data_IF_278117321160
#
_entry.id   IF_278117321160
#
_cell.length_a   1.000
_cell.length_b   1.000
_cell.length_c   1.000
_cell.angle_alpha   90.00
_cell.angle_beta   90.00
_cell.angle_gamma   90.00
#
_symmetry.space_group_name_H-M   'P 1'
#
loop_
_entity.id
_entity.type
_entity.pdbx_description
1 polymer ?
#
# COMPACT_ATOMS: atom_id res chain seq x y z
N UNK A 1 -8.66 18.03 -7.70
CA UNK A 1 -7.08 17.47 -8.00
C UNK A 1 -6.39 17.77 -6.00
N UNK A 2 -6.32 16.62 -5.42
CA UNK A 2 -5.65 16.95 -4.18
C UNK A 2 -4.05 16.56 -4.51
N UNK A 3 -3.51 17.69 -4.60
CA UNK A 3 -1.77 17.98 -4.52
C UNK A 3 -1.03 16.83 -3.14
N UNK A 4 -0.54 15.74 -3.83
CA UNK A 4 0.22 15.37 -2.05
C UNK A 4 1.36 15.72 -2.50
N UNK A 5 2.00 16.85 -1.73
CA UNK A 5 3.41 17.05 -1.68
C UNK A 5 3.75 15.84 -0.83
N UNK A 6 4.74 15.46 -1.65
CA UNK A 6 5.92 14.39 -0.45
C UNK A 6 7.15 15.42 -0.17
N UNK A 7 6.87 15.38 1.18
CA UNK A 7 8.49 16.37 2.01
C UNK A 7 9.41 15.40 1.95
N UNK A 8 10.31 15.75 1.14
CA UNK A 8 11.37 14.83 1.23
C UNK A 8 12.52 16.08 2.21
N UNK A 9 12.51 15.24 3.73
CA UNK A 9 12.92 15.92 4.95
C UNK A 9 14.68 15.65 4.63
N UNK A 10 15.94 16.22 4.12
CA UNK A 10 16.81 15.86 5.00
C UNK A 10 17.38 15.74 6.16
N UNK A 11 17.77 14.91 6.36
CA UNK A 11 18.21 14.58 8.15
C UNK A 11 19.24 15.30 8.42
N UNK A 12 20.08 16.07 7.37
CA UNK A 12 21.39 16.04 7.84
C UNK A 12 21.06 18.17 7.79
N UNK A 13 20.45 18.44 8.05
CA UNK A 13 20.14 20.31 8.37
C UNK A 13 19.85 20.60 9.94
N UNK A 14 20.87 20.20 10.64
CA UNK A 14 20.59 21.41 11.45
C UNK A 14 20.66 22.94 11.51
N UNK A 15 19.64 23.25 11.73
CA UNK A 15 19.38 24.84 11.68
C UNK A 15 19.16 25.13 13.66
N UNK A 16 19.97 26.44 13.94
CA UNK A 16 20.32 26.54 15.47
C UNK A 16 19.27 27.07 15.93
N UNK A 17 19.28 26.94 17.32
CA UNK A 17 18.22 27.25 18.33
C UNK A 17 18.31 28.37 18.53
N UNK A 18 16.98 28.82 18.51
CA UNK A 18 16.67 30.04 19.30
C UNK A 18 15.22 29.41 20.50
N UNK A 19 15.66 29.90 21.71
CA UNK A 19 14.85 29.73 22.91
C UNK A 19 13.89 30.83 23.41
N UNK A 20 12.66 30.28 23.56
CA UNK A 20 11.76 31.11 24.69
C UNK A 20 10.25 30.51 24.72
N UNK A 21 9.57 30.36 25.53
CA UNK A 21 9.88 30.27 26.77
C UNK A 21 8.45 30.54 27.51
N UNK A 22 7.88 29.95 28.54
CA UNK A 22 6.52 30.02 29.71
C UNK A 22 5.29 29.71 29.47
N UNK A 23 5.14 27.82 30.22
CA UNK A 23 4.05 28.30 31.15
C UNK A 23 2.88 28.70 30.98
N UNK A 24 1.72 27.93 31.26
CA UNK A 24 1.04 28.09 32.78
C UNK A 24 -0.12 27.00 32.69
N UNK A 25 -0.55 26.77 33.81
CA UNK A 25 -1.38 25.48 34.39
C UNK A 25 -2.90 25.99 34.42
N UNK A 26 -3.74 24.96 34.51
CA UNK A 26 -4.63 24.54 35.33
C UNK A 26 -5.33 23.24 35.32
N UNK A 27 -5.66 23.15 37.10
CA UNK A 27 -6.15 22.19 37.51
C UNK A 27 -7.76 21.86 37.80
N UNK A 28 -7.89 21.05 37.38
CA UNK A 28 -9.84 20.56 37.77
C UNK A 28 -10.32 19.49 38.12
N UNK A 29 -10.15 19.04 39.40
CA UNK A 29 -10.80 17.30 40.07
C UNK A 29 -12.35 17.67 39.77
N UNK A 30 -13.29 16.48 39.90
CA UNK A 30 -14.82 16.67 39.76
C UNK A 30 -15.02 15.05 39.79
N UNK A 31 -14.94 14.51 40.92
CA UNK A 31 -15.73 13.08 41.23
C UNK A 31 -17.22 13.01 41.20
N UNK A 32 -17.31 11.91 40.62
CA UNK A 32 -18.91 11.62 40.26
C UNK A 32 -19.32 9.91 40.08
N UNK A 33 -19.30 9.59 41.08
CA UNK A 33 -19.58 8.32 41.35
C UNK A 33 -21.17 7.40 40.50
N UNK A 34 -21.35 6.20 40.10
CA UNK A 34 -22.39 5.40 39.40
C UNK A 34 -22.02 3.74 39.18
N UNK A 35 -22.58 3.44 40.32
CA UNK A 35 -22.41 2.15 40.55
C UNK A 35 -23.82 1.77 40.68
N UNK A 36 -24.05 0.91 39.06
CA UNK A 36 -25.19 -0.18 39.35
C UNK A 36 -24.99 -1.62 38.61
N UNK A 37 -25.02 -2.65 39.26
CA UNK A 37 -24.79 -3.91 39.25
C UNK A 37 -25.96 -4.89 38.40
N UNK A 38 -25.59 -5.98 37.95
CA UNK A 38 -25.94 -7.24 37.49
C UNK A 38 -27.29 -7.32 36.36
N UNK A 39 -27.36 -8.48 35.58
CA UNK A 39 -26.50 -9.83 35.82
C UNK A 39 -27.38 -10.58 34.20
N UNK A 40 -26.30 -11.36 34.53
CA UNK A 40 -26.58 -12.92 33.43
C UNK A 40 -27.61 -13.20 32.62
N UNK A 41 -27.58 -13.99 31.07
CA UNK A 41 -27.81 -15.09 30.84
C UNK A 41 -27.83 -15.98 29.81
N UNK A 42 -27.03 -17.01 29.87
CA UNK A 42 -25.71 -17.70 29.03
C UNK A 42 -27.22 -18.05 27.48
N UNK A 43 -26.67 -18.39 26.26
CA UNK A 43 -26.38 -19.62 25.55
C UNK A 43 -25.63 -19.94 24.14
N UNK A 44 -25.58 -20.47 23.97
CA UNK A 44 -25.05 -21.77 22.40
C UNK A 44 -23.96 -21.14 21.40
N UNK A 45 -23.42 -21.94 21.12
CA UNK A 45 -21.79 -21.94 20.38
C UNK A 45 -21.72 -21.76 18.92
N UNK A 46 -20.92 -21.22 18.38
CA UNK A 46 -20.04 -21.98 17.29
C UNK A 46 -18.79 -21.12 17.17
N UNK A 47 -17.84 -22.25 17.45
CA UNK A 47 -16.41 -21.91 17.28
C UNK A 47 -15.76 -21.85 15.92
N UNK A 48 -15.99 -20.27 15.42
CA UNK A 48 -14.80 -19.77 14.21
C UNK A 48 -14.07 -19.57 15.07
N UNK A 49 -13.13 -20.08 15.27
CA UNK A 49 -11.41 -19.94 14.57
C UNK A 49 -10.97 -18.75 13.98
N UNK A 50 -11.23 -17.53 14.16
CA UNK A 50 -10.90 -16.38 13.52
C UNK A 50 -9.36 -16.52 13.84
N UNK A 51 -8.41 -16.70 12.57
CA UNK A 51 -7.08 -16.39 12.79
C UNK A 51 -7.05 -15.20 13.01
N UNK A 52 -6.11 -14.74 14.22
CA UNK A 52 -5.90 -13.28 15.06
C UNK A 52 -5.02 -13.07 14.23
N UNK A 53 -4.98 -12.48 12.82
CA UNK A 53 -4.52 -11.36 12.56
C UNK A 53 -4.14 -10.24 13.35
N UNK A 54 -2.80 -10.64 14.11
CA UNK A 54 -2.08 -9.55 15.01
C UNK A 54 -2.10 -8.34 14.57
N UNK A 55 -3.02 -7.66 14.92
CA UNK A 55 -3.44 -6.48 14.27
C UNK A 55 -2.66 -5.32 15.47
N UNK A 56 -1.11 -5.19 15.20
CA UNK A 56 -0.64 -4.61 15.65
C UNK A 56 -1.06 -3.03 15.56
N UNK A 57 -1.04 -2.56 16.63
CA UNK A 57 -1.37 -1.22 16.66
C UNK A 57 -0.38 -0.28 16.22
N UNK A 58 -0.27 -0.15 14.80
CA UNK A 58 -0.23 0.49 14.40
C UNK A 58 0.32 2.21 14.52
N UNK A 59 1.33 2.14 15.77
CA UNK A 59 1.95 3.74 16.08
C UNK A 59 1.67 4.54 14.62
N UNK A 60 1.16 5.59 14.71
CA UNK A 60 1.18 6.22 13.74
C UNK A 60 2.57 6.90 13.63
N UNK A 61 3.72 6.54 13.28
CA UNK A 61 4.99 6.72 12.95
C UNK A 61 5.39 7.65 11.43
N UNK A 62 6.29 8.39 11.36
CA UNK A 62 6.28 9.24 10.21
C UNK A 62 6.82 7.90 9.43
N UNK A 63 6.05 7.81 8.44
CA UNK A 63 6.54 6.34 6.92
C UNK A 63 8.10 6.28 6.72
N UNK A 64 8.90 5.26 7.06
CA UNK A 64 10.38 5.53 6.77
C UNK A 64 10.38 4.19 5.40
N UNK A 65 10.63 4.49 3.88
CA UNK A 65 10.97 3.46 3.07
C UNK A 65 12.31 3.30 3.18
N UNK A 66 12.40 1.47 3.54
CA UNK A 66 13.21 0.41 3.68
C UNK A 66 13.48 0.10 1.88
N UNK A 67 14.87 -0.19 1.47
CA UNK A 67 15.22 -0.72 0.25
C UNK A 67 14.70 -1.65 0.09
N UNK A 68 15.01 -3.00 1.13
CA UNK A 68 14.18 -4.14 0.80
C UNK A 68 12.51 -3.94 0.32
N UNK A 69 11.83 -3.31 1.18
CA UNK A 69 10.60 -2.76 1.06
C UNK A 69 10.18 -1.88 -0.53
N UNK A 70 10.89 -1.21 -0.83
CA UNK A 70 10.98 -0.65 -1.89
C UNK A 70 11.40 -1.61 -3.25
N UNK A 71 12.41 -2.22 -3.14
CA UNK A 71 12.74 -3.70 -4.37
C UNK A 71 11.35 -4.88 -4.31
N UNK A 72 10.60 -4.81 -3.60
CA UNK A 72 9.77 -6.00 -3.00
C UNK A 72 8.44 -5.15 -3.84
N UNK A 73 8.12 -3.65 -3.54
CA UNK A 73 7.08 -3.05 -4.06
C UNK A 73 7.55 -3.06 -5.86
N UNK A 74 8.63 -2.91 -6.41
CA UNK A 74 9.26 -3.21 -7.97
C UNK A 74 8.94 -4.39 -8.60
N UNK A 75 9.42 -5.56 -7.42
CA UNK A 75 8.72 -6.80 -7.80
C UNK A 75 7.34 -7.14 -8.00
N UNK A 76 6.59 -6.84 -7.69
CA UNK A 76 4.78 -6.66 -7.48
C UNK A 76 4.34 -5.52 -8.50
N UNK A 77 5.03 -4.50 -8.47
CA UNK A 77 4.47 -3.35 -9.51
C UNK A 77 4.95 -3.66 -10.96
N UNK A 78 6.45 -4.81 -10.89
CA UNK A 78 6.47 -5.70 -12.17
C UNK A 78 5.30 -6.50 -12.86
N UNK A 79 5.41 -7.28 -12.22
CA UNK A 79 4.00 -8.37 -12.67
C UNK A 79 2.78 -7.43 -12.89
N UNK A 80 2.30 -6.71 -11.90
CA UNK A 80 1.10 -5.65 -12.37
C UNK A 80 1.45 -5.14 -13.84
N UNK A 81 2.37 -4.36 -13.85
CA UNK A 81 2.39 -4.14 -15.61
C UNK A 81 2.61 -4.92 -16.13
N UNK A 82 3.43 -6.28 -16.18
CA UNK A 82 3.72 -7.04 -17.43
C UNK A 82 2.02 -7.71 -17.89
N UNK A 83 1.30 -8.17 -16.96
CA UNK A 83 -0.25 -8.57 -17.14
C UNK A 83 -1.04 -7.44 -17.61
N UNK A 84 -0.90 -6.15 -17.33
CA UNK A 84 -1.58 -5.76 -18.33
C UNK A 84 -1.13 -5.19 -19.43
N UNK A 85 0.15 -4.97 -19.48
CA UNK A 85 0.26 -5.21 -20.99
C UNK A 85 0.04 -6.16 -21.81
N UNK A 86 0.01 -7.44 -21.26
CA UNK A 86 0.11 -8.68 -21.31
C UNK A 86 -1.39 -8.58 -22.48
N UNK A 87 -2.24 -8.10 -21.55
CA UNK A 87 -4.08 -7.98 -21.40
C UNK A 87 -4.41 -7.49 -22.43
N UNK A 88 -3.74 -6.50 -22.87
CA UNK A 88 -3.63 -5.33 -23.90
C UNK A 88 -3.08 -5.38 -25.00
N UNK A 89 -2.08 -6.36 -25.23
CA UNK A 89 -1.58 -6.66 -26.13
C UNK A 89 -2.37 -8.00 -27.13
N UNK A 90 -2.76 -8.76 -26.13
CA UNK A 90 -3.68 -10.33 -26.65
C UNK A 90 -4.76 -9.73 -27.07
N UNK A 91 -5.61 -9.07 -26.26
CA UNK A 91 -7.05 -8.63 -26.55
C UNK A 91 -7.56 -8.05 -27.88
N UNK A 92 -8.08 -8.48 -28.38
CA UNK A 92 -8.68 -7.70 -30.27
C UNK A 92 -9.83 -7.01 -29.22
N UNK A 93 -10.41 -6.64 -28.27
CA UNK A 93 -11.49 -5.80 -28.01
C UNK A 93 -10.94 -4.21 -28.62
N UNK A 94 -11.86 -3.64 -29.04
CA UNK A 94 -11.70 -2.18 -29.57
C UNK A 94 -11.34 -1.31 -28.44
N UNK A 95 -11.80 -1.58 -27.16
CA UNK A 95 -11.32 -0.60 -25.74
C UNK A 95 -10.15 -0.73 -25.61
N UNK A 96 -9.36 -1.57 -26.21
CA UNK A 96 -7.97 -1.70 -26.18
C UNK A 96 -6.62 -1.35 -26.77
N UNK A 97 -7.30 -0.76 -28.54
CA UNK A 97 -6.37 -0.41 -29.16
C UNK A 97 -5.40 0.69 -29.20
N UNK A 98 -5.97 1.43 -28.07
CA UNK A 98 -5.32 2.85 -27.83
C UNK A 98 -4.02 3.04 -26.81
N UNK A 99 -4.23 1.94 -25.90
CA UNK A 99 -3.37 1.15 -24.91
C UNK A 99 -2.25 0.48 -25.03
N UNK A 100 -2.50 -0.10 -26.94
CA UNK A 100 -1.18 -0.90 -27.49
C UNK A 100 -0.09 -0.18 -27.97
N UNK A 101 1.30 0.28 -27.13
CA UNK A 101 2.36 1.40 -27.46
C UNK A 101 2.13 2.04 -27.49
N UNK A 102 1.53 2.95 -26.04
CA UNK A 102 1.01 3.87 -25.81
C UNK A 102 2.54 4.55 -25.42
N UNK A 103 3.31 4.09 -25.15
CA UNK A 103 4.25 4.64 -24.34
C UNK A 103 4.37 4.61 -22.93
N UNK A 104 2.99 4.44 -21.94
CA UNK A 104 3.37 4.01 -20.75
C UNK A 104 3.18 2.91 -20.29
N UNK A 105 3.70 1.82 -20.99
CA UNK A 105 4.59 0.83 -20.72
C UNK A 105 5.75 0.94 -19.44
N UNK A 106 5.41 -0.17 -18.32
CA UNK A 106 6.91 -0.18 -17.17
C UNK A 106 7.65 -0.99 -17.45
N UNK A 107 6.84 -2.24 -17.53
CA UNK A 107 7.48 -3.37 -17.47
C UNK A 107 9.04 -3.43 -17.65
N UNK A 108 9.34 -3.01 -19.01
CA UNK A 108 10.67 -2.89 -19.45
C UNK A 108 11.51 -2.38 -18.33
N UNK A 109 10.82 -1.00 -18.00
CA UNK A 109 11.83 0.09 -17.22
C UNK A 109 12.24 -0.37 -15.79
N UNK A 110 11.05 -1.63 -14.73
CA UNK A 110 11.29 -1.59 -13.84
C UNK A 110 12.28 -2.63 -13.63
N UNK A 111 12.12 -3.70 -15.23
CA UNK A 111 13.04 -4.78 -15.13
C UNK A 111 14.71 -4.08 -15.46
N UNK A 112 15.28 -3.17 -15.68
CA UNK A 112 16.25 -1.86 -15.82
C UNK A 112 16.41 -2.54 -14.25
N UNK A 113 15.38 -1.72 -13.37
CA UNK A 113 15.57 -1.08 -12.10
C UNK A 113 16.30 -2.66 -11.30
N UNK A 114 15.28 -3.30 -11.73
CA UNK A 114 16.06 -4.46 -11.17
C UNK A 114 17.18 -5.37 -11.14
N UNK A 115 17.21 -5.16 -12.24
CA UNK A 115 18.69 -5.97 -12.48
C UNK A 115 19.83 -5.09 -12.02
N UNK A 116 19.78 -3.20 -12.39
CA UNK A 116 20.70 -2.55 -11.61
C UNK A 116 20.95 -3.19 -10.09
N UNK A 117 19.70 -3.10 -9.15
CA UNK A 117 19.61 -3.49 -8.17
C UNK A 117 20.55 -4.71 -7.88
N UNK A 118 20.28 -5.81 -8.57
CA UNK A 118 20.95 -7.58 -8.73
C UNK A 118 22.59 -7.09 -9.04
N UNK A 119 22.79 -6.02 -9.46
CA UNK A 119 24.06 -5.86 -9.50
C UNK A 119 24.80 -4.76 -8.38
N UNK A 120 23.91 -4.65 -8.01
CA UNK A 120 24.17 -3.76 -6.99
C UNK A 120 24.57 -4.97 -5.50
N UNK A 121 24.11 -5.78 -5.71
CA UNK A 121 24.19 -7.05 -4.66
C UNK A 121 22.94 -6.99 -3.97
N UNK A 122 21.31 -6.30 -4.29
CA UNK A 122 20.39 -6.77 -3.07
C UNK A 122 20.12 -7.64 -3.99
N UNK A 123 19.17 -8.26 -3.16
CA UNK A 123 18.68 -9.89 -3.76
C UNK A 123 17.12 -9.36 -4.04
N UNK A 124 16.89 -10.26 -5.27
CA UNK A 124 15.56 -9.61 -5.70
C UNK A 124 14.79 -10.94 -5.09
N UNK A 125 13.90 -10.44 -4.41
CA UNK A 125 12.64 -11.45 -4.16
C UNK A 125 11.45 -11.83 -4.82
N UNK A 126 11.10 -13.17 -4.56
CA UNK A 126 10.23 -13.51 -5.72
C UNK A 126 8.80 -12.76 -5.24
N UNK A 127 8.14 -12.10 -6.19
CA UNK A 127 6.43 -11.54 -6.28
C UNK A 127 5.63 -11.65 -4.48
N UNK A 128 4.92 -11.18 -3.85
CA UNK A 128 4.60 -11.52 -2.82
C UNK A 128 3.09 -11.74 -3.07
N UNK A 129 2.37 -12.50 -2.28
CA UNK A 129 0.83 -12.50 -2.34
C UNK A 129 0.08 -11.37 -2.82
N UNK A 130 0.02 -10.02 -2.50
CA UNK A 130 -0.40 -8.79 -3.30
C UNK A 130 -0.55 -8.35 -4.25
N UNK A 131 1.11 -8.62 -4.88
CA UNK A 131 0.93 -8.59 -6.45
C UNK A 131 0.40 -9.74 -6.99
N UNK A 132 0.84 -10.97 -6.51
CA UNK A 132 0.08 -11.87 -7.57
C UNK A 132 -1.57 -11.93 -7.54
N UNK A 133 -1.87 -12.29 -6.43
CA UNK A 133 -3.60 -11.80 -6.07
C UNK A 133 -4.22 -10.58 -6.69
N UNK A 134 -3.80 -9.20 -6.89
CA UNK A 134 -3.71 -8.48 -7.48
C UNK A 134 -3.60 -8.45 -9.74
N UNK A 135 -2.43 -9.01 -10.11
CA UNK A 135 -2.73 -9.89 -10.98
C UNK A 135 -3.29 -10.58 -11.69
N UNK A 136 -3.96 -11.82 -10.98
CA UNK A 136 -4.63 -12.62 -10.97
C UNK A 136 -6.30 -12.18 -11.33
N UNK A 137 -6.72 -10.81 -10.01
CA UNK A 137 -7.54 -10.41 -10.35
C UNK A 137 -8.14 -9.40 -11.63
N UNK A 138 -6.76 -8.93 -12.22
CA UNK A 138 -6.93 -7.83 -13.51
C UNK A 138 -6.82 -9.58 -14.82
N UNK A 139 -6.34 -10.55 -14.20
CA UNK A 139 -6.99 -10.90 -15.52
C UNK A 139 -8.24 -11.79 -15.99
N UNK A 140 -9.33 -12.02 -14.46
CA UNK A 140 -10.38 -12.10 -14.08
C UNK A 140 -11.22 -11.43 -14.62
N UNK A 141 -10.80 -9.90 -14.24
CA UNK A 141 -11.60 -8.43 -14.50
C UNK A 141 -11.39 -8.60 -16.33
N UNK A 142 -10.14 -8.54 -16.70
CA UNK A 142 -9.92 -8.52 -18.54
C UNK A 142 -11.46 -9.50 -19.28
N UNK A 143 -11.34 -10.58 -18.47
CA UNK A 143 -12.11 -11.83 -19.07
C UNK A 143 -13.49 -11.11 -18.99
N UNK A 144 -14.08 -10.90 -18.06
CA UNK A 144 -15.31 -10.50 -17.76
C UNK A 144 -15.65 -9.28 -17.85
N UNK A 145 -15.33 -7.88 -18.16
CA UNK A 145 -15.14 -6.62 -18.04
C UNK A 145 -14.08 -6.12 -18.61
N UNK A 146 -13.92 -6.21 -20.00
CA UNK A 146 -12.42 -5.33 -20.50
C UNK A 146 -12.20 -4.17 -20.25
N UNK A 147 -13.99 -3.23 -20.47
CA UNK A 147 -13.52 -2.05 -19.99
C UNK A 147 -13.28 -1.48 -18.46
N UNK A 148 -13.79 -2.32 -17.58
CA UNK A 148 -13.43 -1.72 -16.31
C UNK A 148 -12.31 -2.29 -15.95
N UNK A 149 -11.44 -3.37 -16.66
CA UNK A 149 -10.22 -3.97 -15.71
C UNK A 149 -9.27 -2.70 -16.17
N UNK A 150 -8.73 -1.41 -17.37
CA UNK A 150 -9.01 -0.40 -17.15
C UNK A 150 -8.74 1.07 -16.50
N UNK A 151 -10.30 1.00 -15.98
CA UNK A 151 -11.13 1.66 -14.91
C UNK A 151 -9.94 1.98 -13.33
N UNK A 152 -9.76 1.00 -13.03
CA UNK A 152 -8.40 0.76 -11.54
C UNK A 152 -6.98 1.88 -11.89
N UNK A 153 -6.65 1.77 -12.91
CA UNK A 153 -5.26 2.26 -13.64
C UNK A 153 -5.45 4.05 -13.75
N UNK A 154 -6.42 4.62 -14.21
CA UNK A 154 -6.72 5.76 -14.04
C UNK A 154 -6.93 6.46 -12.77
N UNK A 155 -7.21 5.80 -11.78
CA UNK A 155 -7.33 7.06 -10.23
C UNK A 155 -6.07 7.15 -9.89
#
# INVERSE_FOLDING_TARGET
MRFVAMHLRNPKRTTIKDKTGAEDADAGAGAGAGADEAEEEEDDGVKEEHEEEDEGEFEEGEWVPSMEGFVRYLVDSKLVFDTIEWIVAESNDVAYVYFRKSGLERSESIAKYLEWFREQGIAIPEPSTSGSTYAAYLNELAESNAPAAFQLLCQ
#
